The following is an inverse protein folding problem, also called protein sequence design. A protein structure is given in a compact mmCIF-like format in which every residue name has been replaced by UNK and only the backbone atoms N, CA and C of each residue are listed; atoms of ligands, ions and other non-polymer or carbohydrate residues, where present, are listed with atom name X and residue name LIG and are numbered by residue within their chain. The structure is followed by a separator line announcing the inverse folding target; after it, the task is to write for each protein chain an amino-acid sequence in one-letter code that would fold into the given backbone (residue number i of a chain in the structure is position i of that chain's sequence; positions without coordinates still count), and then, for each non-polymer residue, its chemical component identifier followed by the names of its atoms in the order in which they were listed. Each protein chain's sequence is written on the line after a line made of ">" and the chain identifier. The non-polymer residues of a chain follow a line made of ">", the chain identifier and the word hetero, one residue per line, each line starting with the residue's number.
data_IF_452773289477
#
_entry.id   IF_452773289477
#
_cell.length_a   1.000
_cell.length_b   1.000
_cell.length_c   1.000
_cell.angle_alpha   90.00
_cell.angle_beta   90.00
_cell.angle_gamma   90.00
#
_symmetry.space_group_name_H-M   'P 1'
#
loop_
_entity.id
_entity.type
_entity.pdbx_description
1 polymer ?
#
# COMPACT_ATOMS: atom_id res chain seq x y z
N UNK A 1 -13.06 75.77 24.00
CA UNK A 1 -13.23 74.83 22.86
C UNK A 1 -12.25 74.24 22.30
N UNK A 2 -12.51 73.10 21.89
CA UNK A 2 -11.22 72.02 21.25
C UNK A 2 -12.15 71.20 21.00
N UNK A 3 -12.55 70.60 19.39
CA UNK A 3 -12.91 69.99 18.54
C UNK A 3 -12.03 68.51 18.92
N UNK A 4 -12.54 67.19 18.39
CA UNK A 4 -12.51 66.16 18.21
C UNK A 4 -11.49 65.68 17.66
N UNK A 5 -10.94 64.45 17.79
CA UNK A 5 -10.62 63.53 16.56
C UNK A 5 -11.27 62.14 17.06
N UNK A 6 -11.95 61.57 16.43
CA UNK A 6 -13.16 60.60 16.48
C UNK A 6 -12.14 59.46 16.25
N UNK A 7 -12.27 58.26 16.78
CA UNK A 7 -12.46 57.14 16.07
C UNK A 7 -11.24 56.20 15.07
N UNK A 8 -10.37 56.33 15.86
CA UNK A 8 -9.55 54.90 15.41
C UNK A 8 -10.06 53.59 16.02
N UNK A 9 -11.11 52.91 15.30
CA UNK A 9 -11.13 51.89 15.63
C UNK A 9 -9.89 50.52 15.16
N UNK A 10 -9.27 50.70 15.82
CA UNK A 10 -8.14 49.56 15.07
C UNK A 10 -9.00 47.80 14.85
N UNK A 11 -9.31 48.16 13.69
CA UNK A 11 -9.50 46.92 12.97
C UNK A 11 -8.05 46.06 13.33
N UNK A 12 -8.63 44.90 13.98
CA UNK A 12 -8.12 43.75 14.23
C UNK A 12 -7.95 42.67 13.17
N UNK A 13 -8.98 42.50 12.29
CA UNK A 13 -8.83 41.89 11.42
C UNK A 13 -8.34 41.77 10.38
N UNK A 14 -7.37 41.75 9.90
CA UNK A 14 -6.35 41.70 8.78
C UNK A 14 -4.94 41.32 9.18
N UNK A 15 -4.43 39.97 9.37
CA UNK A 15 -3.58 39.48 9.53
C UNK A 15 -3.18 37.59 9.26
N UNK A 16 -3.84 37.34 8.69
CA UNK A 16 -4.74 36.32 8.02
C UNK A 16 -4.90 35.93 6.57
N UNK A 17 -3.66 36.74 5.89
CA UNK A 17 -3.64 36.34 4.81
C UNK A 17 -3.78 34.70 4.17
N UNK A 18 -4.68 34.27 4.03
CA UNK A 18 -4.54 32.81 4.13
C UNK A 18 -3.66 32.38 2.29
N UNK A 19 -2.65 33.13 2.38
CA UNK A 19 -1.56 32.37 1.25
C UNK A 19 -0.10 32.26 1.79
N UNK A 20 -0.44 32.02 3.51
CA UNK A 20 0.80 31.77 3.98
C UNK A 20 0.82 29.97 3.51
N UNK A 21 1.14 29.13 2.69
CA UNK A 21 1.08 28.06 2.59
C UNK A 21 2.60 27.43 2.95
N UNK A 22 1.72 26.48 4.14
CA UNK A 22 3.31 26.20 5.20
C UNK A 22 4.40 25.24 4.14
N UNK A 23 5.31 25.74 3.30
CA UNK A 23 6.07 24.51 2.90
C UNK A 23 7.27 24.61 3.61
N UNK A 24 6.96 24.84 4.84
CA UNK A 24 7.82 24.62 6.01
C UNK A 24 7.93 22.68 6.63
N UNK A 25 6.83 22.57 6.77
CA UNK A 25 6.54 21.39 6.96
C UNK A 25 7.84 20.18 6.99
N UNK A 26 7.71 20.16 5.44
CA UNK A 26 8.54 18.80 5.10
C UNK A 26 10.24 19.41 5.60
N UNK A 27 10.71 20.37 5.50
CA UNK A 27 11.54 21.39 5.49
C UNK A 27 11.96 20.59 7.11
N UNK A 28 10.85 21.28 7.87
CA UNK A 28 10.72 20.81 9.40
C UNK A 28 11.36 19.16 9.61
N UNK A 29 10.52 18.82 9.12
CA UNK A 29 10.69 17.19 9.31
C UNK A 29 12.03 16.60 8.76
N UNK A 30 12.40 16.89 8.14
CA UNK A 30 13.94 16.72 7.63
C UNK A 30 15.20 17.34 8.79
N UNK A 31 14.73 18.48 9.24
CA UNK A 31 15.85 19.04 9.89
C UNK A 31 15.41 18.15 11.21
N UNK A 32 14.37 18.08 11.90
CA UNK A 32 13.83 17.29 13.05
C UNK A 32 14.63 15.88 12.66
N UNK A 33 14.55 14.84 11.74
CA UNK A 33 15.41 14.01 11.80
C UNK A 33 16.58 13.47 11.81
N UNK A 34 17.65 14.80 11.12
CA UNK A 34 18.87 14.68 10.83
C UNK A 34 19.39 15.30 12.02
N UNK A 35 18.59 16.03 12.83
CA UNK A 35 19.40 16.65 14.75
C UNK A 35 18.74 15.52 15.74
N UNK A 36 17.90 14.47 15.24
CA UNK A 36 17.96 13.18 15.91
C UNK A 36 18.43 12.23 16.01
N UNK A 37 19.45 12.39 14.76
CA UNK A 37 20.73 11.21 14.75
C UNK A 37 21.78 12.27 15.02
N UNK A 38 21.87 13.46 15.00
CA UNK A 38 23.38 13.77 15.27
C UNK A 38 23.21 14.01 16.98
N UNK A 39 22.23 14.26 17.59
CA UNK A 39 21.87 13.70 19.14
C UNK A 39 22.01 12.47 19.29
N UNK A 40 21.93 11.21 19.00
CA UNK A 40 22.09 10.11 19.34
C UNK A 40 23.44 9.62 19.61
N UNK A 41 23.14 9.03 21.11
CA UNK A 41 24.36 8.98 21.80
C UNK A 41 24.57 7.19 21.25
N UNK A 42 24.19 6.79 20.41
CA UNK A 42 24.50 5.29 20.26
C UNK A 42 25.60 4.75 19.23
N UNK A 43 26.21 4.13 20.10
CA UNK A 43 27.60 3.99 19.29
C UNK A 43 27.72 2.66 18.68
N UNK A 44 26.43 2.47 17.98
CA UNK A 44 27.23 0.85 17.43
C UNK A 44 27.64 1.63 15.95
N UNK A 45 28.37 0.79 15.35
CA UNK A 45 28.90 1.09 13.85
C UNK A 45 28.01 1.60 12.40
N UNK A 46 26.49 1.09 13.18
CA UNK A 46 25.39 1.67 11.96
C UNK A 46 24.80 3.12 12.85
N UNK A 47 25.09 2.83 13.61
CA UNK A 47 24.73 4.61 14.22
C UNK A 47 26.08 5.73 14.09
N UNK A 48 26.95 5.07 14.21
CA UNK A 48 28.10 5.96 13.78
C UNK A 48 28.44 6.03 11.77
N UNK A 49 27.60 5.29 11.20
CA UNK A 49 28.00 5.46 9.94
C UNK A 49 26.22 6.54 9.42
N UNK A 50 25.67 6.29 9.91
CA UNK A 50 24.42 7.08 10.05
C UNK A 50 24.87 8.73 10.14
N UNK A 51 25.25 8.97 11.52
CA UNK A 51 26.28 10.31 11.84
C UNK A 51 27.27 10.74 10.77
N UNK A 52 28.18 9.77 10.12
CA UNK A 52 28.94 10.17 9.12
C UNK A 52 28.47 10.50 7.75
N UNK A 53 27.14 10.21 7.56
CA UNK A 53 26.46 10.29 6.53
C UNK A 53 25.63 11.51 6.94
N UNK A 54 25.29 11.95 7.60
CA UNK A 54 24.59 13.14 8.08
C UNK A 54 25.76 14.25 8.12
N UNK A 55 26.38 14.08 8.43
CA UNK A 55 27.79 15.07 8.54
C UNK A 55 28.43 15.59 7.18
N UNK A 56 28.43 14.14 6.35
CA UNK A 56 29.29 14.67 4.86
C UNK A 56 28.76 15.05 3.33
N UNK A 57 26.88 14.93 3.82
CA UNK A 57 26.14 15.22 2.71
C UNK A 57 25.56 16.22 3.28
N UNK A 58 24.98 17.12 2.13
CA UNK A 58 23.70 18.06 2.09
C UNK A 58 22.74 17.61 2.98
N UNK A 59 21.80 18.47 3.68
CA UNK A 59 20.87 18.18 4.77
C UNK A 59 19.94 17.06 4.06
N UNK A 60 19.84 17.73 2.68
CA UNK A 60 18.66 17.23 1.85
C UNK A 60 18.74 15.79 1.18
N UNK A 61 20.07 15.70 1.06
CA UNK A 61 20.86 14.79 0.26
C UNK A 61 20.81 13.42 1.43
N UNK A 62 21.14 14.23 2.41
CA UNK A 62 21.68 13.32 3.63
C UNK A 62 20.44 12.40 4.37
N UNK A 63 19.30 13.31 4.21
CA UNK A 63 17.89 13.04 4.48
C UNK A 63 17.55 12.17 3.77
N UNK A 64 17.34 11.95 2.46
CA UNK A 64 17.19 11.25 1.47
C UNK A 64 18.27 9.83 1.30
N UNK A 65 18.89 9.70 1.27
CA UNK A 65 19.88 8.83 1.81
C UNK A 65 19.52 7.37 2.63
N UNK A 66 19.64 8.87 3.96
CA UNK A 66 19.32 7.72 5.41
C UNK A 66 17.78 7.02 5.20
N UNK A 67 16.93 7.74 4.55
CA UNK A 67 15.53 7.35 4.61
C UNK A 67 15.27 6.31 3.27
N UNK A 68 16.40 6.16 2.59
CA UNK A 68 16.11 5.31 1.09
C UNK A 68 16.56 4.57 1.09
N UNK A 69 17.75 4.11 1.76
CA UNK A 69 19.43 3.24 2.01
C UNK A 69 18.84 1.79 3.10
N UNK A 70 19.10 0.88 3.08
CA UNK A 70 19.61 0.08 4.06
C UNK A 70 21.12 -0.11 4.42
N UNK A 71 22.09 0.27 5.25
CA UNK A 71 23.27 -0.38 5.25
C UNK A 71 23.50 -1.91 6.26
N UNK A 72 23.46 -3.00 5.08
CA UNK A 72 23.67 -4.30 5.48
C UNK A 72 25.11 -4.64 6.25
N UNK A 73 25.67 -5.54 6.01
CA UNK A 73 26.76 -5.89 6.55
C UNK A 73 28.14 -5.52 5.77
N UNK A 74 29.14 -5.57 6.20
CA UNK A 74 30.63 -5.42 5.94
C UNK A 74 31.05 -7.10 5.55
N UNK A 75 31.56 -7.72 4.16
CA UNK A 75 31.64 -8.96 3.97
C UNK A 75 33.15 -8.30 2.91
N UNK A 76 34.30 -9.76 3.77
CA UNK A 76 35.32 -8.96 3.21
C UNK A 76 35.43 -7.92 2.81
N UNK A 77 35.88 -7.46 1.84
CA UNK A 77 36.14 -6.17 0.72
C UNK A 77 34.81 -5.29 0.29
N UNK A 78 33.83 -5.82 0.50
CA UNK A 78 32.60 -5.29 0.30
C UNK A 78 31.74 -4.91 1.41
N UNK A 79 30.68 -3.59 1.17
CA UNK A 79 30.11 -3.29 1.75
C UNK A 79 28.44 -3.26 1.26
N UNK A 80 27.61 -3.74 1.83
CA UNK A 80 26.27 -3.74 1.08
C UNK A 80 25.55 -2.61 1.36
N UNK A 81 25.10 -2.17 0.87
CA UNK A 81 23.79 -1.17 0.43
C UNK A 81 22.58 -1.71 -0.13
N UNK A 82 21.41 -1.69 0.32
CA UNK A 82 20.03 -2.17 -0.54
C UNK A 82 19.18 -0.75 -0.92
N UNK A 83 18.91 -0.35 -1.96
CA UNK A 83 17.89 1.18 -1.91
C UNK A 83 16.79 0.15 -1.18
N UNK A 84 15.90 1.04 -0.41
CA UNK A 84 14.21 0.98 -0.39
C UNK A 84 13.49 1.43 -1.56
N UNK A 85 13.97 3.09 -1.87
CA UNK A 85 13.34 4.26 -2.71
C UNK A 85 14.34 4.03 -3.68
N UNK A 86 13.62 4.52 -5.30
CA UNK A 86 13.68 5.03 -5.89
C UNK A 86 14.88 6.37 -6.00
N UNK A 87 16.14 6.40 -5.94
CA UNK A 87 17.05 7.49 -5.58
C UNK A 87 18.35 7.26 -6.83
N UNK A 88 18.59 8.57 -7.28
CA UNK A 88 19.80 8.37 -8.21
C UNK A 88 20.81 8.85 -7.00
N UNK A 89 21.60 7.64 -7.05
CA UNK A 89 22.96 7.85 -6.53
C UNK A 89 24.10 7.91 -7.21
N UNK A 90 25.09 9.43 -8.06
CA UNK A 90 25.67 9.37 -8.04
C UNK A 90 26.69 8.81 -8.26
N UNK A 91 28.19 8.48 -8.60
CA UNK A 91 29.90 8.02 -8.50
C UNK A 91 29.91 8.59 -7.25
N UNK A 92 30.23 10.02 -7.36
CA UNK A 92 30.54 11.02 -6.30
C UNK A 92 29.58 10.44 -4.73
N UNK A 93 27.87 10.28 -4.81
CA UNK A 93 27.68 9.81 -3.17
C UNK A 93 28.42 8.46 -3.21
N UNK A 94 28.47 7.77 -4.37
CA UNK A 94 28.90 6.18 -3.76
C UNK A 94 30.34 6.35 -3.39
N UNK A 95 31.35 7.19 -3.89
CA UNK A 95 32.23 6.95 -3.01
C UNK A 95 32.25 8.04 -1.96
N UNK A 96 31.39 9.09 -1.51
CA UNK A 96 31.40 9.63 -0.39
C UNK A 96 30.45 8.83 0.59
N UNK A 97 29.70 7.83 0.16
CA UNK A 97 29.30 6.90 1.19
C UNK A 97 30.39 5.78 1.53
N UNK A 98 31.35 5.47 0.44
CA UNK A 98 32.23 4.24 0.70
C UNK A 98 33.52 4.82 1.49
N UNK A 99 33.42 6.15 1.43
CA UNK A 99 34.38 6.97 2.58
C UNK A 99 33.97 6.88 4.25
N UNK A 100 32.28 6.97 3.92
CA UNK A 100 31.87 7.20 5.76
C UNK A 100 31.97 5.46 5.93
N UNK A 101 31.83 4.81 4.88
CA UNK A 101 31.49 3.35 5.49
C UNK A 101 33.32 2.81 6.14
N UNK A 102 34.00 3.11 5.22
CA UNK A 102 35.63 3.17 5.81
C UNK A 102 36.16 3.51 7.04
N UNK A 103 35.69 4.85 7.32
CA UNK A 103 35.83 5.71 8.44
C UNK A 103 35.07 4.58 9.91
N UNK A 104 34.15 3.90 9.36
CA UNK A 104 33.58 3.27 10.67
C UNK A 104 33.83 2.15 10.61
N UNK A 105 34.21 0.92 9.43
CA UNK A 105 33.82 -0.39 9.64
C UNK A 105 35.27 -0.91 9.03
N UNK A 106 36.24 0.08 8.61
CA UNK A 106 37.24 -0.34 8.37
C UNK A 106 38.37 0.14 7.01
N UNK A 107 38.95 0.90 6.61
CA UNK A 107 40.00 0.76 5.15
C UNK A 107 39.52 -0.85 4.75
N UNK A 108 39.65 -1.79 4.55
CA UNK A 108 40.22 -3.06 3.93
C UNK A 108 38.56 -2.99 3.01
N UNK A 109 37.43 -2.32 3.70
CA UNK A 109 36.28 -1.96 2.35
C UNK A 109 36.31 -1.19 1.21
N UNK A 110 36.67 -1.96 0.36
CA UNK A 110 37.18 -1.11 -0.82
C UNK A 110 36.48 -0.91 -2.02
N UNK A 111 34.45 -1.44 -1.98
CA UNK A 111 33.48 -1.70 -3.02
C UNK A 111 32.21 -1.80 -2.40
N UNK A 112 31.47 -0.55 -2.56
CA UNK A 112 30.18 -0.21 -2.58
C UNK A 112 29.40 -0.81 -2.83
N UNK A 113 28.72 -2.16 -2.63
CA UNK A 113 27.56 -2.75 -3.38
C UNK A 113 26.32 -2.43 -3.14
N UNK A 114 25.88 -1.69 -4.28
CA UNK A 114 24.61 -1.31 -4.24
C UNK A 114 23.77 -1.93 -4.83
N UNK A 115 22.85 -2.58 -3.73
CA UNK A 115 21.54 -3.43 -4.90
C UNK A 115 20.90 -2.22 -4.82
N UNK A 116 20.45 -2.13 -6.35
CA UNK A 116 19.20 -1.16 -7.25
C UNK A 116 17.79 -1.38 -6.03
N UNK A 117 17.10 -0.12 -6.21
CA UNK A 117 15.86 -0.61 -5.72
C UNK A 117 14.88 -1.34 -6.80
N UNK A 118 14.64 -2.50 -6.42
CA UNK A 118 13.66 -3.09 -7.20
C UNK A 118 12.40 -2.40 -6.77
N UNK A 119 11.73 -2.23 -7.91
CA UNK A 119 10.45 -1.89 -7.84
C UNK A 119 9.63 -2.81 -7.31
N UNK A 120 9.03 -3.66 -6.95
CA UNK A 120 8.60 -5.08 -6.73
C UNK A 120 7.43 -4.50 -8.46
N UNK A 121 7.66 -4.79 -9.18
CA UNK A 121 6.60 -5.21 -10.15
C UNK A 121 5.54 -6.31 -8.97
N UNK A 122 4.81 -5.89 -9.14
CA UNK A 122 3.54 -6.61 -8.12
C UNK A 122 3.05 -7.82 -9.34
N UNK A 123 4.09 -8.54 -9.31
CA UNK A 123 3.96 -10.25 -10.16
C UNK A 123 4.78 -10.93 -9.28
N UNK A 124 4.31 -11.47 -7.94
CA UNK A 124 4.39 -12.50 -7.24
C UNK A 124 4.14 -12.72 -6.74
N UNK A 125 3.24 -13.76 -5.72
CA UNK A 125 2.51 -14.29 -4.74
C UNK A 125 0.83 -13.71 -4.93
N UNK A 126 0.70 -13.20 -5.34
CA UNK A 126 -1.03 -12.64 -5.32
C UNK A 126 -1.18 -13.38 -6.80
N UNK A 127 -0.85 -13.03 -7.93
CA UNK A 127 -1.31 -13.61 -9.19
C UNK A 127 -1.03 -14.81 -9.12
N UNK A 128 -0.12 -15.85 -8.57
CA UNK A 128 0.00 -17.25 -8.25
C UNK A 128 -0.84 -18.17 -7.36
N UNK A 129 -1.15 -17.46 -6.51
CA UNK A 129 -2.28 -17.63 -5.49
C UNK A 129 -3.59 -17.87 -6.38
N UNK A 130 -3.57 -16.78 -7.06
CA UNK A 130 -5.18 -16.11 -7.36
C UNK A 130 -5.78 -16.98 -8.52
N UNK A 131 -4.71 -17.68 -9.28
CA UNK A 131 -4.76 -18.94 -10.33
C UNK A 131 -4.72 -19.82 -9.80
N UNK A 132 -4.08 -20.28 -9.17
CA UNK A 132 -4.02 -21.72 -8.60
C UNK A 132 -5.46 -21.80 -7.96
N UNK A 133 -5.97 -20.86 -7.15
CA UNK A 133 -7.31 -20.42 -6.53
C UNK A 133 -8.40 -20.66 -7.73
N UNK A 134 -8.29 -19.70 -8.76
CA UNK A 134 -9.27 -19.95 -9.60
C UNK A 134 -9.11 -21.72 -10.19
N UNK A 135 -7.87 -21.87 -10.69
CA UNK A 135 -8.05 -23.45 -10.95
C UNK A 135 -8.75 -24.61 -10.07
N UNK A 136 -8.52 -24.55 -8.88
CA UNK A 136 -9.14 -25.29 -7.67
C UNK A 136 -10.09 -25.13 -7.73
N UNK A 137 -10.93 -23.77 -8.63
CA UNK A 137 -12.61 -23.40 -8.54
C UNK A 137 -13.21 -23.79 -9.63
N UNK A 138 -12.47 -23.74 -10.50
CA UNK A 138 -12.57 -24.72 -11.98
C UNK A 138 -13.21 -26.17 -11.91
N UNK A 139 -12.11 -26.58 -10.78
CA UNK A 139 -12.49 -28.21 -10.76
C UNK A 139 -13.76 -28.84 -9.95
N UNK A 140 -14.12 -27.80 -8.56
CA UNK A 140 -14.98 -28.25 -8.00
C UNK A 140 -16.55 -27.78 -9.07
N UNK A 141 -16.33 -26.29 -9.38
CA UNK A 141 -17.87 -25.95 -10.13
C UNK A 141 -17.87 -26.36 -11.55
N UNK A 142 -16.49 -26.74 -12.03
CA UNK A 142 -17.17 -26.94 -13.61
C UNK A 142 -16.73 -25.54 -14.60
N UNK A 143 -15.20 -25.44 -14.87
CA UNK A 143 -15.02 -24.02 -15.47
C UNK A 143 -16.20 -23.52 -16.92
N UNK A 144 -16.84 -23.97 -17.58
CA UNK A 144 -18.47 -23.98 -17.69
C UNK A 144 -19.30 -23.92 -17.38
N UNK A 145 -19.54 -23.57 -15.62
CA UNK A 145 -20.65 -23.34 -14.97
C UNK A 145 -20.77 -21.47 -15.38
N UNK A 146 -22.11 -21.43 -15.51
CA UNK A 146 -22.51 -19.76 -14.99
C UNK A 146 -22.30 -19.13 -13.85
N UNK A 147 -22.21 -19.92 -12.66
CA UNK A 147 -21.69 -19.24 -11.07
C UNK A 147 -20.08 -19.53 -10.92
N UNK A 148 -19.18 -20.55 -11.83
CA UNK A 148 -17.71 -20.11 -12.34
C UNK A 148 -17.48 -19.10 -12.76
N UNK A 149 -18.10 -18.73 -14.19
CA UNK A 149 -17.74 -17.41 -14.70
C UNK A 149 -18.33 -16.33 -13.68
N UNK A 150 -18.90 -16.03 -12.86
CA UNK A 150 -19.22 -14.96 -12.11
C UNK A 150 -18.80 -15.14 -11.24
N UNK A 151 -18.29 -16.18 -10.41
CA UNK A 151 -16.87 -15.78 -9.38
C UNK A 151 -15.83 -15.32 -9.80
N UNK A 152 -15.27 -15.83 -10.52
CA UNK A 152 -14.07 -16.09 -11.76
C UNK A 152 -14.30 -14.04 -12.21
N UNK A 153 -15.39 -13.65 -12.45
CA UNK A 153 -15.36 -12.11 -12.57
C UNK A 153 -15.04 -10.98 -11.06
N UNK A 154 -15.73 -11.42 -9.79
CA UNK A 154 -15.73 -11.03 -9.03
C UNK A 154 -14.49 -11.16 -8.06
N UNK A 155 -13.56 -12.16 -8.34
CA UNK A 155 -12.37 -12.57 -8.03
C UNK A 155 -11.84 -11.54 -8.88
N UNK A 156 -11.71 -11.34 -9.51
CA UNK A 156 -11.08 -10.39 -10.75
C UNK A 156 -11.05 -9.21 -10.24
N UNK A 157 -12.43 -8.71 -9.80
CA UNK A 157 -12.59 -7.17 -9.46
C UNK A 157 -12.39 -6.99 -8.12
N UNK A 158 -12.53 -7.78 -6.88
CA UNK A 158 -12.14 -7.49 -5.58
C UNK A 158 -11.47 -8.52 -4.85
N UNK A 159 -10.67 -9.54 -5.64
CA UNK A 159 -9.62 -10.46 -4.99
C UNK A 159 -10.40 -12.03 -4.51
N UNK A 160 -9.51 -12.68 -4.06
CA UNK A 160 -9.88 -14.41 -3.45
C UNK A 160 -10.09 -13.72 -2.38
N UNK A 161 -10.09 -13.18 -1.26
CA UNK A 161 -10.33 -12.88 -0.11
C UNK A 161 -11.71 -12.51 0.27
N UNK A 162 -12.24 -11.64 -0.43
CA UNK A 162 -13.41 -11.37 -0.45
C UNK A 162 -14.45 -12.90 -1.12
N UNK A 163 -14.18 -13.29 -2.14
CA UNK A 163 -14.94 -14.25 -2.66
C UNK A 163 -14.48 -15.85 -1.48
N UNK A 164 -13.43 -16.05 -0.84
CA UNK A 164 -13.73 -16.93 0.57
C UNK A 164 -14.79 -16.12 1.65
N UNK A 165 -14.94 -15.08 1.73
CA UNK A 165 -15.47 -14.84 2.56
C UNK A 165 -17.11 -14.34 2.68
N UNK A 166 -17.09 -14.88 1.30
CA UNK A 166 -19.01 -13.96 1.24
C UNK A 166 -19.13 -15.19 -0.01
N UNK A 167 -18.70 -15.07 -1.22
CA UNK A 167 -19.20 -15.53 -2.31
C UNK A 167 -19.29 -17.01 -2.78
N UNK A 168 -18.30 -17.69 -1.66
CA UNK A 168 -18.21 -18.94 -1.80
C UNK A 168 -19.01 -19.95 -0.54
N UNK A 169 -20.13 -18.64 0.28
CA UNK A 169 -20.46 -19.17 1.32
C UNK A 169 -22.36 -19.38 0.71
N UNK A 170 -22.38 -18.67 -0.92
CA UNK A 170 -23.59 -19.06 -1.48
C UNK A 170 -23.35 -20.53 -2.49
N UNK A 171 -24.82 -21.11 -2.03
CA UNK A 171 -24.91 -22.18 -3.13
C UNK A 171 -25.95 -22.05 -4.34
N UNK A 172 -25.70 -22.75 -4.94
CA UNK A 172 -26.40 -22.54 -5.86
C UNK A 172 -27.86 -23.45 -6.11
N UNK A 173 -29.08 -23.06 -5.93
CA UNK A 173 -30.45 -24.02 -5.73
C UNK A 173 -30.75 -24.56 -6.86
N UNK A 174 -30.72 -24.16 -7.57
CA UNK A 174 -31.49 -23.70 -8.79
C UNK A 174 -30.67 -23.12 -10.47
N UNK A 175 -30.64 -24.09 -11.49
CA UNK A 175 -30.14 -22.99 -12.58
C UNK A 175 -31.02 -23.18 -13.62
N UNK A 176 -31.89 -22.33 -13.90
CA UNK A 176 -32.82 -22.52 -15.10
C UNK A 176 -32.23 -21.72 -16.62
N UNK A 177 -31.93 -22.67 -17.12
CA UNK A 177 -31.45 -22.59 -18.41
C UNK A 177 -32.57 -21.96 -19.47
N UNK A 178 -33.55 -22.33 -19.24
CA UNK A 178 -34.79 -21.99 -20.23
C UNK A 178 -34.53 -20.53 -20.14
N UNK A 179 -35.08 -19.81 -19.15
CA UNK A 179 -35.09 -18.18 -18.61
C UNK A 179 -33.78 -17.70 -18.33
N UNK A 180 -32.62 -18.39 -18.16
CA UNK A 180 -31.28 -17.78 -17.77
C UNK A 180 -31.30 -17.39 -16.74
N UNK A 181 -32.04 -17.89 -15.16
CA UNK A 181 -32.07 -17.17 -13.81
C UNK A 181 -31.40 -18.55 -13.15
N UNK A 182 -30.44 -17.88 -12.22
CA UNK A 182 -30.09 -18.72 -11.22
C UNK A 182 -30.51 -18.28 -10.24
N UNK A 183 -30.88 -19.01 -9.29
CA UNK A 183 -31.20 -19.47 -7.61
C UNK A 183 -30.25 -19.48 -6.77
N UNK A 184 -30.09 -18.67 -6.03
CA UNK A 184 -28.74 -19.01 -5.05
C UNK A 184 -29.39 -18.39 -3.69
N UNK A 185 -28.94 -19.36 -3.03
CA UNK A 185 -29.21 -18.60 -1.43
C UNK A 185 -27.37 -18.94 -0.38
N UNK A 186 -27.95 -17.59 0.64
CA UNK A 186 -26.42 -17.62 1.49
C UNK A 186 -26.53 -19.32 3.10
N UNK A 187 -25.67 -19.25 3.35
CA UNK A 187 -25.81 -20.60 3.89
C UNK A 187 -25.88 -20.03 5.50
N UNK A 188 -26.41 -18.53 6.29
CA UNK A 188 -26.73 -17.51 7.07
C UNK A 188 -26.95 -16.56 7.16
N UNK A 189 -28.74 -16.18 8.12
CA UNK A 189 -29.07 -15.35 7.65
C UNK A 189 -28.15 -13.88 7.42
N UNK A 190 -26.99 -13.90 8.20
CA UNK A 190 -26.12 -13.09 8.68
C UNK A 190 -25.20 -12.62 6.78
N UNK A 191 -24.69 -13.36 6.20
CA UNK A 191 -24.46 -13.49 5.01
C UNK A 191 -25.74 -13.04 4.03
N UNK A 192 -26.67 -13.60 4.29
CA UNK A 192 -27.79 -13.12 3.62
C UNK A 192 -27.95 -11.29 3.46
N UNK A 193 -27.82 -11.17 4.61
CA UNK A 193 -27.82 -9.62 4.88
C UNK A 193 -26.94 -8.48 4.03
N UNK A 194 -25.96 -9.17 4.52
CA UNK A 194 -24.40 -8.66 4.31
C UNK A 194 -24.42 -8.88 3.00
N UNK A 195 -24.48 -9.74 2.19
CA UNK A 195 -24.53 -9.33 0.60
C UNK A 195 -25.72 -8.76 -0.26
N UNK A 196 -26.45 -8.88 0.46
CA UNK A 196 -27.85 -7.76 -0.18
C UNK A 196 -27.35 -6.37 -0.29
N UNK A 197 -26.98 -6.11 0.85
CA UNK A 197 -26.93 -4.30 0.95
C UNK A 197 -25.22 -4.37 0.76
N UNK A 198 -24.14 -5.36 0.33
CA UNK A 198 -22.88 -4.37 -0.18
C UNK A 198 -22.52 -5.00 -0.94
N UNK A 199 -22.82 -6.73 -1.97
CA UNK A 199 -22.85 -6.78 -3.39
C UNK A 199 -23.48 -7.30 -4.31
N UNK A 200 -24.94 -6.62 -3.82
CA UNK A 200 -26.37 -7.21 -4.79
C UNK A 200 -25.93 -6.50 -6.12
N UNK A 201 -25.69 -5.26 -6.22
CA UNK A 201 -25.49 -4.34 -7.61
C UNK A 201 -24.56 -5.14 -8.20
N UNK A 202 -23.36 -5.78 -7.80
CA UNK A 202 -21.91 -6.41 -8.40
C UNK A 202 -22.25 -7.78 -9.07
N UNK A 203 -22.89 -8.80 -7.95
CA UNK A 203 -23.47 -9.47 -8.29
C UNK A 203 -24.27 -9.67 -9.61
N UNK A 204 -25.59 -8.78 -9.78
CA UNK A 204 -26.25 -8.62 -10.95
C UNK A 204 -25.58 -8.14 -12.04
N UNK A 205 -24.45 -7.20 -12.04
CA UNK A 205 -23.61 -6.61 -13.38
C UNK A 205 -23.23 -8.47 -14.10
N UNK A 206 -22.07 -9.19 -12.72
CA UNK A 206 -21.44 -10.09 -13.11
C UNK A 206 -22.18 -11.11 -13.77
N UNK A 207 -23.44 -11.19 -13.35
CA UNK A 207 -24.78 -12.27 -14.08
C UNK A 207 -25.04 -12.06 -15.05
N UNK A 208 -25.42 -10.35 -15.51
CA UNK A 208 -25.91 -9.92 -16.50
C UNK A 208 -24.74 -9.60 -17.82
N UNK A 209 -23.43 -9.64 -17.59
CA UNK A 209 -22.13 -9.95 -18.12
C UNK A 209 -22.25 -11.58 -18.66
N UNK A 210 -22.86 -12.58 -17.83
CA UNK A 210 -23.11 -13.95 -18.49
C UNK A 210 -24.20 -14.52 -19.24
N UNK A 211 -25.03 -13.43 -19.38
CA UNK A 211 -26.28 -13.51 -20.08
C UNK A 211 -27.23 -13.93 -19.16
N UNK A 212 -26.94 -13.94 -18.28
CA UNK A 212 -27.72 -14.57 -16.88
C UNK A 212 -28.40 -13.61 -15.88
N UNK A 213 -29.70 -13.98 -15.51
CA UNK A 213 -30.43 -13.12 -14.46
C UNK A 213 -30.09 -14.06 -13.46
N UNK A 214 -29.62 -13.49 -12.09
CA UNK A 214 -30.04 -13.89 -10.53
C UNK A 214 -30.85 -13.90 -9.55
N UNK A 215 -31.21 -14.66 -8.46
CA UNK A 215 -32.12 -14.76 -7.45
C UNK A 215 -31.54 -14.72 -6.14
N UNK A 216 -31.85 -14.18 -5.09
CA UNK A 216 -30.53 -14.63 -4.20
C UNK A 216 -32.12 -14.73 -3.60
N UNK A 217 -32.27 -15.94 -2.70
CA UNK A 217 -33.76 -16.52 -2.08
C UNK A 217 -33.09 -15.84 -0.50
N UNK A 218 -34.44 -15.54 -0.22
CA UNK A 218 -34.11 -15.00 1.26
C UNK A 218 -34.11 -16.25 2.26
N UNK A 219 -33.10 -16.33 3.12
CA UNK A 219 -33.16 -17.30 4.31
C UNK A 219 -34.36 -17.62 4.77
N UNK A 220 -34.44 -16.91 5.28
CA UNK A 220 -36.48 -16.78 6.03
C UNK A 220 -36.93 -17.99 5.29
N UNK A 221 -37.09 -18.16 3.96
CA UNK A 221 -37.88 -19.14 3.03
C UNK A 221 -38.17 -20.52 3.45
N UNK A 222 -36.90 -21.07 3.85
CA UNK A 222 -37.12 -22.32 4.08
C UNK A 222 -37.42 -22.71 6.34
N UNK A 223 -37.43 -22.46 6.72
CA UNK A 223 -38.38 -22.85 7.92
C UNK A 223 -39.76 -23.17 7.72
N UNK A 224 -40.48 -23.49 6.75
CA UNK A 224 -41.51 -23.80 6.49
C UNK A 224 -41.30 -25.76 5.53
N UNK A 225 -40.78 -26.41 5.98
CA UNK A 225 -40.80 -27.75 4.92
C UNK A 225 -41.35 -28.68 6.39
#
# INVERSE_FOLDING_TARGET
>A
MAKALANELRNTDQANSGNFKFDNVEKFNKEKYLTQIEKSTNLSKGSQLKHKIAGSFEAAMAYQILTSCSFGPAVRTRFFVKLLKNITLTECDKSKILQAVQDVYGYEIQELQVTPFEQLKTVSQKQINEEEYLLNLSKQLGSNSTWYKVRESLIKSYGQAIDKSWFSKLEVINEDSVNKKIFIKAKTEFEDSYIRENYLKDLESSFKAQGFSFELVKFSNFNKI
#
